data_IF_353265208074
#
_entry.id   IF_353265208074
#
_cell.length_a   1.000
_cell.length_b   1.000
_cell.length_c   1.000
_cell.angle_alpha   90.00
_cell.angle_beta   90.00
_cell.angle_gamma   90.00
#
_symmetry.space_group_name_H-M   'P 1'
#
loop_
_entity.id
_entity.type
_entity.pdbx_description
1 polymer ?
#
# COMPACT_ATOMS: atom_id res chain seq x y z
N UNK A 1 31.97 26.78 -8.43
CA UNK A 1 30.76 27.26 -7.41
C UNK A 1 29.49 27.32 -8.33
N UNK A 2 27.93 26.55 -8.00
CA UNK A 2 26.99 26.99 -8.76
C UNK A 2 26.37 26.60 -9.89
N UNK A 3 25.98 25.37 -10.49
CA UNK A 3 24.54 25.16 -11.03
C UNK A 3 23.90 24.40 -10.71
N UNK A 4 22.74 24.53 -10.23
CA UNK A 4 21.25 24.39 -10.15
C UNK A 4 21.04 23.13 -9.90
N UNK A 5 20.38 22.86 -8.35
CA UNK A 5 19.74 21.54 -8.03
C UNK A 5 18.20 22.12 -8.46
N UNK A 6 17.73 20.85 -9.43
CA UNK A 6 16.78 21.30 -10.06
C UNK A 6 15.89 20.21 -9.11
N UNK A 7 15.28 21.11 -8.18
CA UNK A 7 14.16 20.74 -7.50
C UNK A 7 12.71 20.61 -8.09
N UNK A 8 12.81 19.95 -9.08
CA UNK A 8 11.57 19.47 -9.83
C UNK A 8 10.19 19.09 -8.35
N UNK A 9 9.99 19.71 -7.71
CA UNK A 9 8.84 19.51 -7.10
C UNK A 9 7.15 19.36 -7.62
N UNK A 10 7.34 18.26 -8.43
CA UNK A 10 5.73 18.48 -8.60
C UNK A 10 4.86 17.00 -7.56
N UNK A 11 4.82 18.05 -6.22
CA UNK A 11 3.81 17.45 -5.29
C UNK A 11 2.50 17.86 -5.76
N UNK A 12 1.81 16.77 -6.38
CA UNK A 12 0.41 16.67 -6.54
C UNK A 12 0.16 15.16 -7.22
N UNK A 13 0.27 14.46 -5.98
CA UNK A 13 -0.45 12.71 -6.90
C UNK A 13 -1.37 12.26 -5.44
N UNK A 14 -2.28 13.26 -5.01
CA UNK A 14 -3.22 12.64 -4.10
C UNK A 14 -4.21 11.81 -5.37
N UNK A 15 -4.03 10.55 -5.29
CA UNK A 15 -5.28 9.59 -5.89
C UNK A 15 -4.62 8.48 -4.51
N UNK A 16 -5.81 8.05 -4.08
CA UNK A 16 -6.20 6.89 -3.67
C UNK A 16 -6.54 5.13 -3.84
N UNK A 17 -5.33 5.25 -4.96
CA UNK A 17 -4.84 3.94 -5.71
C UNK A 17 -5.43 3.00 -5.11
N UNK A 18 -6.34 2.72 -4.65
CA UNK A 18 -6.93 0.93 -4.19
C UNK A 18 -6.18 -0.01 -5.34
N UNK A 19 -5.12 -0.50 -5.27
CA UNK A 19 -4.58 -1.36 -5.51
C UNK A 19 -3.70 -2.50 -4.51
N UNK A 20 -5.14 -2.95 -3.78
CA UNK A 20 -4.71 -4.65 -2.59
C UNK A 20 -4.20 -5.40 -3.64
N UNK A 21 -3.55 -5.51 -4.48
CA UNK A 21 -2.29 -6.22 -5.26
C UNK A 21 -1.63 -7.08 -4.73
N UNK A 22 -1.86 -8.33 -4.01
CA UNK A 22 -1.66 -9.42 -3.10
C UNK A 22 -0.57 -10.01 -4.20
N UNK A 23 0.58 -8.90 -4.26
CA UNK A 23 1.86 -8.82 -5.25
C UNK A 23 3.08 -8.80 -4.13
N UNK A 24 4.24 -9.61 -4.76
CA UNK A 24 5.72 -9.69 -3.56
C UNK A 24 5.46 -8.38 -4.06
N UNK A 25 5.92 -7.46 -3.04
CA UNK A 25 6.49 -6.06 -2.87
C UNK A 25 7.74 -5.80 -4.11
N UNK A 26 8.86 -6.52 -4.33
CA UNK A 26 9.61 -6.80 -5.15
C UNK A 26 9.10 -6.90 -6.55
N UNK A 27 8.43 -8.16 -7.07
CA UNK A 27 7.42 -7.80 -8.18
C UNK A 27 6.91 -6.46 -8.52
N UNK A 28 6.20 -5.87 -7.22
CA UNK A 28 5.51 -4.53 -7.52
C UNK A 28 6.24 -3.29 -8.04
N UNK A 29 7.57 -3.20 -7.22
CA UNK A 29 8.79 -2.11 -7.62
C UNK A 29 9.43 -2.57 -8.83
N UNK A 30 9.52 -4.18 -9.21
CA UNK A 30 9.92 -4.31 -10.85
C UNK A 30 9.56 -4.18 -12.08
N UNK A 31 7.87 -4.11 -11.50
CA UNK A 31 6.75 -3.01 -13.05
C UNK A 31 6.78 -1.95 -12.52
N UNK A 32 6.58 -1.11 -11.63
CA UNK A 32 7.22 0.33 -11.36
C UNK A 32 8.31 0.58 -12.61
N UNK A 33 9.42 -0.02 -11.78
CA UNK A 33 10.44 0.51 -12.65
C UNK A 33 10.95 0.25 -13.91
N UNK A 34 10.25 -0.56 -14.22
CA UNK A 34 9.84 -0.91 -15.78
C UNK A 34 8.69 0.14 -16.59
N UNK A 35 7.76 0.43 -15.98
CA UNK A 35 6.89 1.03 -16.23
C UNK A 35 7.47 2.60 -16.51
N UNK A 36 8.43 3.41 -15.63
CA UNK A 36 8.08 4.46 -15.88
C UNK A 36 10.09 5.04 -15.41
N UNK A 37 10.60 3.53 -16.23
CA UNK A 37 12.07 3.67 -16.59
C UNK A 37 13.02 4.19 -15.08
N UNK A 38 12.76 3.82 -14.56
CA UNK A 38 13.21 4.49 -12.87
C UNK A 38 14.80 3.76 -12.84
N UNK A 39 15.76 4.71 -12.51
CA UNK A 39 17.01 4.34 -11.92
C UNK A 39 17.11 3.92 -10.84
N UNK A 40 18.35 3.26 -10.79
CA UNK A 40 18.21 2.90 -9.13
C UNK A 40 18.60 4.00 -7.84
N UNK A 41 18.48 5.15 -8.38
CA UNK A 41 18.63 5.90 -7.10
C UNK A 41 16.96 6.51 -6.88
N UNK A 42 16.54 6.47 -7.69
CA UNK A 42 14.51 6.21 -7.57
C UNK A 42 14.05 5.42 -7.25
N UNK A 43 14.52 3.93 -7.54
CA UNK A 43 13.75 2.78 -6.93
C UNK A 43 13.98 2.75 -5.39
N UNK A 44 15.38 3.09 -5.31
CA UNK A 44 15.37 2.98 -3.71
C UNK A 44 14.92 3.97 -3.17
N UNK A 45 14.58 5.46 -3.36
CA UNK A 45 13.69 6.42 -2.98
C UNK A 45 11.92 6.04 -2.54
N UNK A 46 11.77 5.88 -3.60
CA UNK A 46 10.38 4.79 -4.18
C UNK A 46 9.89 3.60 -2.97
N UNK A 47 10.62 2.90 -2.76
CA UNK A 47 10.88 1.64 -2.17
C UNK A 47 11.08 2.00 -0.36
N UNK A 48 11.61 3.21 -0.13
CA UNK A 48 11.84 3.61 0.96
C UNK A 48 10.44 4.78 1.44
N UNK A 49 9.81 5.42 0.08
CA UNK A 49 8.03 5.40 0.44
C UNK A 49 7.52 4.85 0.41
N UNK A 50 7.11 3.84 -0.15
CA UNK A 50 6.15 2.28 0.06
C UNK A 50 6.64 1.37 1.26
N UNK A 51 7.85 1.11 1.92
CA UNK A 51 8.04 1.16 3.32
C UNK A 51 7.56 1.68 4.16
N UNK A 52 7.68 3.05 4.07
CA UNK A 52 6.61 4.19 5.12
C UNK A 52 5.44 3.89 5.11
N UNK A 53 4.69 3.94 4.36
CA UNK A 53 3.30 4.15 3.98
C UNK A 53 2.99 2.87 4.08
N UNK A 54 3.36 1.20 3.91
CA UNK A 54 2.89 0.44 4.42
C UNK A 54 3.11 0.64 6.03
N UNK A 55 3.92 0.64 6.10
CA UNK A 55 4.07 0.82 8.43
C UNK A 55 2.65 1.57 8.75
N UNK A 56 3.00 3.26 8.23
CA UNK A 56 1.70 3.64 8.64
C UNK A 56 0.19 3.18 8.43
N UNK A 57 0.17 2.51 7.06
CA UNK A 57 -1.22 1.85 6.98
C UNK A 57 -1.36 0.73 7.75
N UNK A 58 -0.51 -0.52 8.47
CA UNK A 58 -0.72 -1.31 9.44
C UNK A 58 -1.20 -0.72 10.71
N UNK A 59 -0.09 0.36 11.31
CA UNK A 59 -1.11 1.41 12.37
C UNK A 59 -2.12 1.40 12.15
N UNK A 60 -2.48 1.90 11.40
CA UNK A 60 -3.83 2.85 10.77
C UNK A 60 -5.20 1.83 11.12
N UNK A 61 -4.88 0.43 10.39
CA UNK A 61 -5.61 -0.53 10.38
C UNK A 61 -5.67 -1.13 11.69
N UNK A 62 -4.64 -1.38 12.61
CA UNK A 62 -4.86 -1.77 13.92
C UNK A 62 -5.58 -0.60 14.89
N UNK A 63 -5.47 0.64 14.89
CA UNK A 63 -5.96 1.40 15.69
C UNK A 63 -7.46 2.01 15.22
N UNK A 64 -8.15 1.34 13.84
CA UNK A 64 -9.12 1.14 13.15
C UNK A 64 -9.91 0.28 13.91
N UNK A 65 -9.03 -1.02 13.81
CA UNK A 65 -10.01 -2.21 14.18
C UNK A 65 -10.26 -2.15 16.02
N UNK A 66 -9.24 -1.31 16.45
CA UNK A 66 -9.68 -1.27 18.30
C UNK A 66 -10.84 -0.45 18.15
N UNK A 67 -11.32 0.79 17.44
CA UNK A 67 -12.20 1.78 17.54
C UNK A 67 -13.46 0.86 16.95
N UNK A 68 -13.46 0.05 15.98
CA UNK A 68 -14.72 -0.93 15.55
C UNK A 68 -15.13 -1.79 17.02
N UNK A 69 -14.09 -2.32 17.70
CA UNK A 69 -14.42 -3.24 18.58
C UNK A 69 -15.37 -2.61 19.82
N UNK A 70 -14.40 -1.31 19.92
CA UNK A 70 -15.56 -0.68 20.86
C UNK A 70 -17.26 -0.19 20.65
N UNK A 71 -17.35 -0.22 19.16
CA UNK A 71 -18.74 0.02 18.90
C UNK A 71 -19.96 -1.02 18.19
N UNK A 72 -18.71 -1.99 17.37
CA UNK A 72 -19.48 -3.51 17.22
C UNK A 72 -19.49 -4.83 18.22
N UNK A 73 -20.92 -5.17 18.09
CA UNK A 73 -20.60 -7.07 19.14
C UNK A 73 -19.41 -7.65 18.75
N UNK A 74 -18.89 -8.74 19.25
CA UNK A 74 -18.17 -9.66 19.08
C UNK A 74 -18.74 -10.14 17.77
N UNK A 75 -19.89 -10.74 18.00
CA UNK A 75 -20.42 -10.99 16.92
C UNK A 75 -20.38 -10.51 15.42
N UNK A 76 -20.85 -9.45 14.94
CA UNK A 76 -20.66 -8.57 14.03
C UNK A 76 -19.03 -8.36 13.32
N UNK A 77 -18.26 -8.64 14.21
CA UNK A 77 -16.73 -8.24 14.27
C UNK A 77 -15.76 -9.28 13.45
N UNK A 78 -16.57 -10.42 14.25
CA UNK A 78 -15.99 -11.93 13.91
C UNK A 78 -16.71 -11.88 12.21
N UNK A 79 -17.72 -11.55 12.35
CA UNK A 79 -18.41 -11.42 10.85
C UNK A 79 -17.95 -10.58 9.73
N UNK A 80 -17.28 -9.46 9.96
CA UNK A 80 -16.50 -8.69 9.20
C UNK A 80 -15.16 -9.22 9.36
N UNK A 81 -14.61 -9.45 10.03
CA UNK A 81 -13.29 -10.54 9.21
C UNK A 81 -13.57 -12.00 8.42
N UNK A 82 -14.51 -12.63 8.76
CA UNK A 82 -15.32 -13.04 8.26
C UNK A 82 -14.98 -12.87 6.06
N UNK A 83 -15.92 -11.81 5.97
CA UNK A 83 -16.33 -11.28 4.88
C UNK A 83 -14.77 -10.64 4.46
N UNK A 84 -13.73 -10.41 5.03
CA UNK A 84 -12.31 -9.57 4.96
C UNK A 84 -11.67 -10.92 4.26
N UNK A 85 -11.70 -11.87 4.73
CA UNK A 85 -11.30 -13.22 4.52
C UNK A 85 -12.04 -13.67 3.41
N UNK A 86 -12.86 -14.11 2.91
CA UNK A 86 -13.63 -14.58 2.06
C UNK A 86 -13.22 -13.81 0.58
N UNK A 87 -13.04 -12.91 1.01
CA UNK A 87 -12.85 -11.62 -0.37
C UNK A 87 -11.29 -11.66 -0.66
N UNK A 88 -10.45 -12.23 -0.13
CA UNK A 88 -9.06 -12.79 -0.07
C UNK A 88 -8.45 -14.22 -0.98
N UNK A 89 -9.59 -14.84 -0.08
CA UNK A 89 -9.83 -16.36 -0.49
C UNK A 89 -10.21 -16.20 -1.96
N UNK A 90 -11.14 -15.48 -2.54
CA UNK A 90 -11.63 -15.32 -4.02
C UNK A 90 -11.09 -14.85 -4.67
N UNK A 91 -10.10 -13.78 -4.38
CA UNK A 91 -9.33 -13.03 -5.15
C UNK A 91 -7.67 -14.05 -5.18
N UNK A 92 -7.15 -14.81 -4.32
CA UNK A 92 -6.34 -15.59 -4.40
C UNK A 92 -6.72 -16.98 -5.64
N UNK A 93 -8.21 -17.58 -5.63
CA UNK A 93 -8.59 -18.29 -6.66
C UNK A 93 -8.97 -17.70 -8.23
N UNK A 94 -9.13 -16.45 -8.29
CA UNK A 94 -9.03 -15.83 -9.25
C UNK A 94 -8.08 -15.62 -10.18
N UNK A 95 -6.66 -15.67 -9.48
CA UNK A 95 -5.46 -15.53 -9.98
C UNK A 95 -4.43 -17.07 -10.40
N UNK A 96 -4.78 -18.06 -9.86
CA UNK A 96 -4.75 -19.67 -10.42
C UNK A 96 -5.09 -19.76 -11.56
#
# INVERSE_FOLDING_TARGET
>A
MKQLITFIAIAVLSLPSYAHSDRNPEQHMDKLAKRLELNEQQQQQVAAILKQSHEQHKALKESTHEQLSNVLSAEQLEKMEKMHDKRRHKHKRDKD
#
